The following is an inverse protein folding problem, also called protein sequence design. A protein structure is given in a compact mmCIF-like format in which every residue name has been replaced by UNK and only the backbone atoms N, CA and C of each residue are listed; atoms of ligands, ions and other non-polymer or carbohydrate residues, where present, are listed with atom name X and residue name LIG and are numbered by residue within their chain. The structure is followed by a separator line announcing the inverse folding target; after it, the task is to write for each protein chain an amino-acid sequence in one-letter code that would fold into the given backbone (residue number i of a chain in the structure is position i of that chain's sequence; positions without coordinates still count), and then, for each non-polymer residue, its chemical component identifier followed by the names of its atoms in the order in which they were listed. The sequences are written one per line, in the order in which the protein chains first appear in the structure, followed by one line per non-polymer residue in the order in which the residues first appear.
data_IF_307466398556
#
_entry.id   IF_307466398556
#
_cell.length_a   1.000
_cell.length_b   1.000
_cell.length_c   1.000
_cell.angle_alpha   90.00
_cell.angle_beta   90.00
_cell.angle_gamma   90.00
#
_symmetry.space_group_name_H-M   'P 1'
#
loop_
_entity.id
_entity.type
_entity.pdbx_description
1 polymer ?
#
# COMPACT_ATOMS: atom_id res chain seq x y z
N UNK A 1 -11.65 -7.06 21.86
CA UNK A 1 -11.55 -7.56 20.83
C UNK A 1 -12.17 -6.83 19.83
N UNK A 2 -10.81 -6.57 19.04
CA UNK A 2 -11.33 -5.64 17.40
C UNK A 2 -12.48 -6.30 16.51
N UNK A 3 -12.65 -4.99 16.59
CA UNK A 3 -14.43 -5.68 15.11
C UNK A 3 -14.23 -4.89 13.67
N UNK A 4 -13.16 -3.96 13.38
CA UNK A 4 -12.77 -3.47 12.27
C UNK A 4 -11.52 -3.51 12.12
N UNK A 5 -11.08 -3.26 10.77
CA UNK A 5 -9.89 -3.19 10.41
C UNK A 5 -9.86 -1.94 9.08
N UNK A 6 -9.26 -1.18 9.34
CA UNK A 6 -9.04 -0.10 8.02
C UNK A 6 -7.39 -0.53 7.54
N UNK A 7 -7.50 -0.45 6.26
CA UNK A 7 -5.97 -1.05 5.59
C UNK A 7 -5.88 0.33 4.32
N UNK A 8 -4.83 0.75 4.41
CA UNK A 8 -4.21 1.15 3.06
C UNK A 8 -4.16 0.28 2.17
N UNK A 9 -3.79 0.51 0.59
CA UNK A 9 -3.90 -0.31 -0.20
C UNK A 9 -2.24 -1.21 -0.84
N UNK A 10 -1.85 0.43 -1.44
CA UNK A 10 -0.77 -0.07 -1.93
C UNK A 10 0.35 -0.40 -0.84
N UNK A 11 1.09 -1.27 -1.14
CA UNK A 11 2.73 -2.23 -0.41
C UNK A 11 2.03 -2.34 0.92
N UNK A 12 1.05 -2.02 1.04
CA UNK A 12 -0.22 -2.78 2.63
C UNK A 12 -0.47 -3.94 2.00
N UNK A 13 -1.77 -4.02 1.25
CA UNK A 13 -2.35 -5.13 0.85
C UNK A 13 -1.97 -5.67 -0.23
N UNK A 14 -1.63 -4.81 -1.09
CA UNK A 14 -1.06 -5.30 -2.63
C UNK A 14 0.37 -5.13 -2.56
N UNK A 15 1.53 -5.81 -3.39
CA UNK A 15 2.86 -5.28 -3.39
C UNK A 15 3.19 -4.85 -5.16
N UNK A 16 2.33 -3.61 -4.80
CA UNK A 16 2.45 -2.85 -5.96
C UNK A 16 3.86 -2.28 -6.33
N UNK A 17 4.48 -1.78 -5.12
CA UNK A 17 6.25 -1.24 -5.88
C UNK A 17 6.63 -3.01 -5.94
N UNK A 18 7.24 -3.97 -5.82
CA UNK A 18 7.31 -5.32 -6.28
C UNK A 18 6.98 -5.82 -7.66
N UNK A 19 5.75 -5.18 -8.17
CA UNK A 19 4.97 -5.40 -9.21
C UNK A 19 6.23 -4.45 -10.13
N UNK A 20 5.61 -2.95 -10.16
CA UNK A 20 6.43 -1.86 -10.78
C UNK A 20 7.58 -2.50 -10.95
N UNK A 21 8.71 -3.10 -10.59
CA UNK A 21 10.02 -3.61 -10.42
C UNK A 21 9.82 -4.86 -11.27
N UNK A 22 9.18 -5.95 -11.03
CA UNK A 22 9.47 -7.19 -11.60
C UNK A 22 8.95 -6.67 -13.19
N UNK A 23 8.51 -5.30 -13.50
CA UNK A 23 7.60 -5.27 -14.56
C UNK A 23 9.06 -4.20 -15.49
N UNK A 24 9.30 -3.51 -14.82
CA UNK A 24 10.52 -2.26 -14.85
C UNK A 24 11.75 -3.18 -16.02
N UNK A 25 11.96 -4.11 -14.61
CA UNK A 25 13.03 -5.56 -15.04
C UNK A 25 12.81 -6.21 -16.13
N UNK A 26 11.51 -6.86 -16.13
CA UNK A 26 11.36 -7.14 -17.55
C UNK A 26 11.07 -6.50 -18.41
N UNK A 27 10.93 -5.41 -18.75
CA UNK A 27 10.44 -4.54 -19.77
C UNK A 27 11.81 -4.18 -20.61
N UNK A 28 13.29 -3.79 -19.74
CA UNK A 28 14.41 -3.32 -19.73
C UNK A 28 15.23 -5.07 -20.25
N UNK A 29 14.97 -5.75 -19.88
CA UNK A 29 14.79 -7.22 -20.69
C UNK A 29 14.37 -7.47 -22.10
N UNK A 30 13.34 -7.51 -22.34
CA UNK A 30 12.85 -7.33 -23.75
C UNK A 30 13.17 -6.04 -24.43
N UNK A 31 13.83 -4.83 -24.19
CA UNK A 31 13.96 -4.28 -25.03
C UNK A 31 15.91 -4.20 -25.32
N UNK A 32 16.34 -4.42 -24.28
CA UNK A 32 17.99 -4.33 -23.92
C UNK A 32 18.40 -5.65 -23.86
N UNK A 33 18.00 -7.08 -24.06
CA UNK A 33 18.28 -8.35 -23.96
C UNK A 33 18.71 -8.63 -22.74
N UNK A 34 19.94 -7.95 -21.94
CA UNK A 34 20.57 -8.52 -20.65
C UNK A 34 20.48 -7.15 -20.01
N UNK A 35 20.32 -7.71 -18.35
CA UNK A 35 20.95 -6.63 -17.55
C UNK A 35 21.26 -6.65 -16.60
N UNK A 36 22.00 -5.38 -15.94
CA UNK A 36 23.27 -5.61 -14.91
C UNK A 36 22.53 -5.27 -13.73
N UNK A 37 23.17 -5.50 -12.65
CA UNK A 37 22.81 -5.21 -11.33
C UNK A 37 22.46 -4.05 -10.83
N UNK A 38 23.42 -3.19 -11.80
CA UNK A 38 23.67 -1.71 -10.78
C UNK A 38 22.41 -0.99 -11.86
N UNK A 39 21.58 -1.43 -12.81
CA UNK A 39 20.47 -0.31 -13.49
C UNK A 39 19.34 -1.29 -12.37
N UNK A 40 19.35 -2.31 -12.21
CA UNK A 40 18.25 -2.99 -10.85
C UNK A 40 17.95 -1.95 -9.75
N UNK A 41 19.53 -1.46 -9.18
CA UNK A 41 19.68 -0.96 -8.23
C UNK A 41 18.96 0.78 -8.04
N UNK A 42 19.38 0.98 -9.55
CA UNK A 42 19.16 2.50 -10.15
C UNK A 42 17.55 2.72 -10.25
N UNK A 43 16.79 1.49 -10.78
CA UNK A 43 15.58 2.14 -10.21
C UNK A 43 15.09 1.74 -9.23
N UNK A 44 15.55 0.88 -8.37
CA UNK A 44 14.75 0.73 -6.84
C UNK A 44 15.00 2.12 -6.04
N UNK A 45 16.24 2.80 -6.14
CA UNK A 45 17.01 4.52 -6.31
C UNK A 45 15.73 5.37 -6.17
N UNK A 46 15.38 5.55 -7.95
CA UNK A 46 14.55 6.06 -8.45
C UNK A 46 13.27 5.63 -7.62
N UNK A 47 12.38 4.49 -7.83
CA UNK A 47 11.20 4.21 -7.10
C UNK A 47 11.04 5.11 -5.58
N UNK A 48 12.17 4.84 -5.31
CA UNK A 48 12.44 5.81 -3.62
C UNK A 48 11.99 7.50 -3.44
N UNK A 49 11.99 7.89 -4.92
CA UNK A 49 11.84 9.63 -4.79
C UNK A 49 10.43 9.86 -5.23
N UNK A 50 9.69 8.49 -4.74
CA UNK A 50 8.25 9.05 -5.43
C UNK A 50 7.76 10.36 -6.64
N UNK A 51 8.61 10.01 -7.64
CA UNK A 51 8.26 10.64 -9.11
C UNK A 51 6.48 10.29 -9.41
N UNK A 52 6.03 11.35 -10.60
CA UNK A 52 5.38 10.91 -11.13
C UNK A 52 5.46 9.77 -11.97
N UNK A 53 4.75 8.59 -12.43
CA UNK A 53 5.12 7.54 -13.34
C UNK A 53 5.71 8.00 -14.48
N UNK A 54 5.45 8.78 -15.34
CA UNK A 54 5.91 9.01 -16.79
C UNK A 54 7.65 9.04 -16.45
N UNK A 55 7.70 10.05 -15.08
CA UNK A 55 8.91 10.74 -14.59
C UNK A 55 10.23 9.73 -14.79
N UNK A 56 9.88 8.50 -13.99
CA UNK A 56 10.65 7.51 -13.20
C UNK A 56 11.21 6.96 -15.02
N UNK A 57 10.46 6.77 -16.11
CA UNK A 57 11.05 6.24 -17.29
C UNK A 57 11.45 7.08 -18.01
N UNK A 58 11.46 8.72 -17.85
CA UNK A 58 12.28 9.95 -18.39
C UNK A 58 13.29 9.75 -17.67
N UNK A 59 13.60 9.34 -16.37
CA UNK A 59 15.18 9.12 -15.46
C UNK A 59 15.78 8.06 -15.52
N UNK A 60 15.11 7.44 -15.76
CA UNK A 60 16.23 5.92 -16.05
C UNK A 60 16.42 5.54 -17.30
N UNK A 61 15.57 6.35 -18.96
CA UNK A 61 15.85 6.17 -20.21
C UNK A 61 15.92 6.93 -21.06
N UNK A 62 16.58 8.38 -19.93
CA UNK A 62 17.44 9.42 -21.05
C UNK A 62 16.10 9.64 -22.39
N UNK A 63 16.69 9.62 -23.52
CA UNK A 63 15.93 9.68 -24.92
C UNK A 63 15.05 8.55 -25.21
N UNK A 64 14.66 7.51 -24.84
CA UNK A 64 14.41 6.21 -25.33
C UNK A 64 13.02 5.73 -24.18
N UNK A 65 13.52 7.12 -23.46
CA UNK A 65 11.86 6.66 -22.10
C UNK A 65 10.19 6.17 -23.13
N UNK A 66 9.96 6.93 -24.16
CA UNK A 66 8.65 6.68 -24.27
C UNK A 66 8.81 5.02 -25.02
N UNK A 67 10.15 4.84 -25.24
CA UNK A 67 9.67 3.17 -26.34
C UNK A 67 9.52 2.14 -24.95
N UNK A 68 10.51 2.53 -23.61
CA UNK A 68 10.34 1.44 -22.53
C UNK A 68 8.99 1.52 -21.61
N UNK A 69 8.06 2.88 -21.97
CA UNK A 69 6.99 2.89 -21.38
C UNK A 69 5.99 2.50 -22.39
N UNK A 70 6.00 2.38 -22.92
CA UNK A 70 4.86 1.84 -24.56
C UNK A 70 4.89 0.10 -24.47
N UNK A 71 6.49 -0.02 -24.62
CA UNK A 71 6.32 -1.74 -23.84
C UNK A 71 6.19 -2.45 -22.71
N UNK A 72 6.50 -1.32 -21.40
CA UNK A 72 5.94 -1.42 -20.19
C UNK A 72 4.01 -1.65 -20.19
N UNK A 73 3.39 -0.94 -20.88
CA UNK A 73 1.83 -0.64 -20.90
C UNK A 73 1.45 -1.70 -21.62
N UNK A 74 2.34 -2.02 -22.42
CA UNK A 74 1.81 -3.69 -23.78
C UNK A 74 1.87 -4.75 -22.48
N UNK A 75 3.09 -4.81 -21.33
CA UNK A 75 3.09 -6.39 -20.76
C UNK A 75 2.45 -5.86 -19.90
N UNK A 76 2.57 -4.82 -18.59
CA UNK A 76 2.28 -4.99 -17.56
C UNK A 76 0.65 -5.46 -17.39
N UNK A 77 0.07 -5.38 -18.31
CA UNK A 77 -1.67 -6.06 -18.23
C UNK A 77 -1.51 -7.39 -17.82
N UNK A 78 -0.51 -8.10 -18.35
CA UNK A 78 -0.60 -9.86 -18.77
C UNK A 78 0.19 -10.36 -17.65
N UNK A 79 0.26 -9.27 -16.84
CA UNK A 79 1.28 -10.25 -15.05
C UNK A 79 -0.57 -9.83 -14.28
N UNK A 80 -0.41 -10.17 -13.37
CA UNK A 80 -1.44 -10.36 -11.90
C UNK A 80 -0.60 -9.41 -10.71
N UNK A 81 -1.31 -8.46 -10.02
CA UNK A 81 -0.86 -8.39 -8.76
C UNK A 81 -0.32 -9.26 -7.26
N UNK A 82 0.35 -8.75 -6.42
CA UNK A 82 0.68 -10.76 -5.56
C UNK A 82 0.02 -9.60 -4.30
N UNK A 83 0.00 -10.32 -2.90
CA UNK A 83 -0.47 -9.90 -2.11
C UNK A 83 0.84 -9.89 -1.42
N UNK A 84 0.58 -8.51 -0.24
CA UNK A 84 1.80 -8.45 0.62
C UNK A 84 2.17 -9.93 1.20
N UNK A 85 3.06 -10.14 1.58
CA UNK A 85 3.36 -11.28 2.13
C UNK A 85 2.64 -11.21 3.42
N UNK A 86 2.14 -13.17 3.74
CA UNK A 86 0.69 -13.16 4.79
C UNK A 86 -0.44 -12.48 5.13
N UNK A 87 -0.47 -11.55 3.77
CA UNK A 87 -1.93 -10.44 4.21
C UNK A 87 -3.24 -11.44 3.55
N UNK A 88 -2.63 -12.29 2.18
CA UNK A 88 -4.21 -12.99 2.45
C UNK A 88 -4.89 -13.54 3.55
N UNK A 89 -3.74 -14.50 4.43
CA UNK A 89 -3.46 -15.40 5.19
C UNK A 89 -4.44 -14.14 6.34
N UNK A 90 -3.89 -13.14 7.02
CA UNK A 90 -4.42 -12.39 7.37
C UNK A 90 -5.66 -12.00 7.61
N UNK A 91 -6.14 -11.32 5.89
CA UNK A 91 -8.25 -10.95 5.64
C UNK A 91 -8.58 -12.32 5.90
N UNK A 92 -7.79 -13.45 5.40
CA UNK A 92 -9.36 -14.89 5.72
C UNK A 92 -9.33 -15.22 6.97
N UNK A 93 -8.25 -15.04 7.99
CA UNK A 93 -8.74 -14.72 9.70
C UNK A 93 -9.21 -13.83 10.06
N UNK A 94 -9.60 -12.42 9.70
CA UNK A 94 -10.19 -11.60 9.75
C UNK A 94 -11.69 -11.91 9.46
N UNK A 95 -12.06 -12.49 8.37
CA UNK A 95 -13.11 -12.87 8.01
C UNK A 95 -13.68 -13.76 8.66
N UNK A 96 -13.21 -15.00 9.09
CA UNK A 96 -13.33 -15.93 9.92
C UNK A 96 -13.97 -15.43 11.65
N UNK A 97 -13.24 -14.45 11.49
CA UNK A 97 -13.85 -13.78 13.50
C UNK A 97 -14.98 -12.83 13.43
N UNK A 98 -15.46 -12.55 11.78
CA UNK A 98 -16.58 -11.67 11.67
C UNK A 98 -16.20 -10.32 11.79
N UNK A 99 -14.89 -9.98 11.56
CA UNK A 99 -14.10 -8.43 11.46
C UNK A 99 -14.60 -8.01 10.21
N UNK A 100 -15.06 -6.78 10.30
CA UNK A 100 -15.14 -5.83 9.14
C UNK A 100 -14.08 -5.19 8.35
N UNK A 101 -13.77 -5.20 7.24
CA UNK A 101 -12.62 -4.77 6.19
C UNK A 101 -13.17 -3.69 5.80
N UNK A 102 -12.26 -2.79 5.73
CA UNK A 102 -12.09 -1.19 5.32
C UNK A 102 -10.75 -0.94 4.23
N UNK A 103 -10.56 -0.32 3.19
CA UNK A 103 -9.72 0.33 2.49
C UNK A 103 -9.92 1.90 2.39
N UNK A 104 -8.34 2.06 2.84
CA UNK A 104 -8.76 3.56 2.36
C UNK A 104 -7.17 4.14 1.73
N UNK A 105 -7.30 4.17 0.40
CA UNK A 105 -6.42 4.95 -0.35
C UNK A 105 -6.31 5.92 -1.35
N UNK A 106 -5.42 6.78 -1.39
CA UNK A 106 -5.27 7.86 -2.38
C UNK A 106 -5.19 7.50 -3.63
N UNK A 107 -4.95 6.08 -3.58
CA UNK A 107 -5.06 5.61 -5.47
C UNK A 107 -6.43 4.36 -5.62
N UNK A 108 -7.44 4.82 -6.15
CA UNK A 108 -8.33 3.65 -6.47
C UNK A 108 -8.79 3.24 -8.07
N UNK A 109 -8.06 3.62 -8.50
CA UNK A 109 -7.98 3.90 -9.91
C UNK A 109 -7.75 1.78 -10.28
N UNK A 110 -8.45 1.25 -10.85
CA UNK A 110 -8.21 -0.23 -11.01
C UNK A 110 -7.89 -1.01 -9.58
N UNK A 111 -8.44 -0.54 -8.56
CA UNK A 111 -8.11 -0.99 -7.11
C UNK A 111 -8.73 -2.62 -7.00
N UNK A 112 -9.89 -2.62 -7.65
CA UNK A 112 -10.73 -3.82 -7.44
C UNK A 112 -10.17 -4.57 -8.69
N UNK A 113 -9.64 -4.90 -9.27
CA UNK A 113 -8.85 -5.39 -10.32
C UNK A 113 -7.60 -6.21 -9.95
N UNK A 114 -6.61 -4.69 -8.86
CA UNK A 114 -5.58 -5.13 -8.76
C UNK A 114 -6.21 -6.21 -7.24
N UNK A 115 -6.96 -5.86 -6.41
CA UNK A 115 -7.03 -6.98 -5.42
C UNK A 115 -7.41 -8.38 -5.63
N UNK A 116 -8.65 -8.59 -6.89
CA UNK A 116 -8.71 -9.85 -7.61
C UNK A 116 -7.73 -10.43 -7.75
N UNK A 117 -6.87 -9.67 -8.73
CA UNK A 117 -5.68 -10.34 -8.78
C UNK A 117 -4.32 -11.01 -7.94
N UNK A 118 -4.56 -10.33 -6.91
CA UNK A 118 -4.08 -10.48 -5.87
C UNK A 118 -4.71 -11.64 -5.19
N UNK A 119 -5.65 -12.03 -5.29
CA UNK A 119 -6.34 -13.33 -4.71
C UNK A 119 -7.40 -12.78 -3.22
N UNK A 120 -7.27 -11.40 -3.38
CA UNK A 120 -8.86 -10.73 -2.68
C UNK A 120 -10.45 -11.25 -3.43
N UNK A 121 -11.12 -11.02 -2.63
CA UNK A 121 -12.61 -10.74 -2.95
C UNK A 121 -13.31 -9.61 -2.71
N UNK A 122 -13.00 -8.69 -3.71
CA UNK A 122 -13.03 -6.97 -3.18
C UNK A 122 -14.75 -6.70 -2.68
N UNK A 123 -15.61 -7.11 -2.68
CA UNK A 123 -16.64 -7.17 -2.17
C UNK A 123 -16.84 -7.33 -0.28
N UNK A 124 -15.77 -8.66 0.05
CA UNK A 124 -15.22 -8.34 1.26
C UNK A 124 -14.83 -7.29 2.20
N UNK A 125 -14.68 -6.02 1.20
CA UNK A 125 -14.03 -4.74 1.97
C UNK A 125 -15.17 -3.70 1.45
N UNK A 126 -15.25 -2.75 2.83
CA UNK A 126 -15.60 -1.29 1.95
C UNK A 126 -14.26 -0.50 1.86
N UNK A 127 -14.56 -0.14 0.25
CA UNK A 127 -13.42 0.66 -0.16
C UNK A 127 -13.76 2.51 -0.05
N UNK A 128 -13.01 3.10 0.62
CA UNK A 128 -12.89 4.36 0.71
C UNK A 128 -11.75 4.92 -0.58
N UNK A 129 -11.92 6.11 -1.09
CA UNK A 129 -10.64 6.98 -1.51
C UNK A 129 -10.69 8.03 -0.68
N UNK A 130 -9.93 8.70 -0.35
CA UNK A 130 -9.77 10.44 0.10
C UNK A 130 -10.60 11.10 -1.16
N UNK A 131 -11.53 11.68 -0.43
CA UNK A 131 -12.00 12.99 -0.66
C UNK A 131 -11.46 13.76 -2.05
N UNK A 132 -11.98 14.34 -2.82
CA UNK A 132 -11.68 15.30 -3.92
C UNK A 132 -11.35 16.90 -2.47
N UNK A 133 -9.56 17.06 -2.91
CA UNK A 133 -8.91 17.63 -1.82
C UNK A 133 -9.06 17.07 -0.71
N UNK A 134 -8.66 15.99 -0.05
CA UNK A 134 -8.29 15.41 1.34
C UNK A 134 -7.75 14.32 1.36
N UNK A 135 -6.42 14.14 0.63
CA UNK A 135 -5.72 13.15 0.46
C UNK A 135 -4.81 12.89 1.62
N UNK A 136 -4.66 12.05 2.23
CA UNK A 136 -3.65 11.46 3.13
C UNK A 136 -1.77 12.15 2.11
N UNK A 137 -1.44 13.07 3.45
CA UNK A 137 -1.29 13.06 5.22
C UNK A 137 -2.55 13.98 5.62
N UNK A 138 -3.45 14.61 5.16
CA UNK A 138 -4.82 15.43 5.68
C UNK A 138 -5.79 14.38 6.22
N UNK A 139 -6.08 14.87 7.52
CA UNK A 139 -6.81 14.59 8.92
C UNK A 139 -8.14 14.26 8.21
N UNK A 140 -8.77 14.74 7.30
CA UNK A 140 -10.00 14.65 6.60
C UNK A 140 -10.07 13.97 5.52
N UNK A 141 -8.77 12.88 5.22
CA UNK A 141 -9.15 12.14 4.49
C UNK A 141 -9.57 10.46 4.88
N UNK A 142 -9.25 10.44 6.00
CA UNK A 142 -10.44 9.35 7.08
C UNK A 142 -11.74 9.60 7.37
N UNK A 143 -11.94 11.09 7.65
CA UNK A 143 -13.66 11.29 7.74
C UNK A 143 -14.36 9.94 7.41
N UNK A 144 -14.67 9.82 5.70
CA UNK A 144 -15.44 9.06 5.36
C UNK A 144 -15.42 7.42 6.28
N UNK A 145 -14.56 6.97 6.48
CA UNK A 145 -14.35 5.30 6.72
C UNK A 145 -14.62 5.65 8.15
N UNK A 146 -14.46 7.14 9.23
CA UNK A 146 -14.82 6.82 10.47
C UNK A 146 -15.91 6.91 10.90
N UNK A 147 -16.93 8.02 9.95
CA UNK A 147 -18.27 7.75 9.74
C UNK A 147 -18.80 6.69 9.07
N UNK A 148 -18.58 5.91 8.59
CA UNK A 148 -19.18 4.62 8.37
C UNK A 148 -18.68 3.37 9.91
N UNK A 149 -17.71 3.66 10.29
CA UNK A 149 -17.46 3.01 11.49
C UNK A 149 -18.52 3.51 12.79
N UNK A 150 -18.32 4.41 13.00
CA UNK A 150 -19.51 5.00 14.08
C UNK A 150 -21.14 4.60 13.31
N UNK A 151 -21.61 4.88 12.31
CA UNK A 151 -22.35 3.83 11.84
C UNK A 151 -22.70 2.73 12.00
N UNK A 152 -21.78 1.76 11.79
CA UNK A 152 -21.83 0.73 12.01
C UNK A 152 -21.77 0.14 13.74
N UNK A 153 -21.63 1.12 14.46
CA UNK A 153 -21.62 1.19 15.93
C UNK A 153 -20.31 0.01 16.65
N UNK A 154 -19.28 0.84 16.19
CA UNK A 154 -18.09 0.23 16.27
C UNK A 154 -17.21 1.38 17.29
N UNK A 155 -16.65 0.74 18.54
CA UNK A 155 -15.78 1.70 19.14
C UNK A 155 -14.96 1.66 18.64
N UNK A 156 -13.95 3.18 19.14
CA UNK A 156 -12.71 3.56 18.44
C UNK A 156 -11.67 2.20 19.31
N UNK A 157 -11.63 1.59 20.44
CA UNK A 157 -10.70 0.63 20.69
C UNK A 157 -11.27 -0.33 20.38
N UNK A 158 -11.93 -0.58 19.15
CA UNK A 158 -12.42 -2.13 18.57
C UNK A 158 -12.00 -1.96 17.33
N UNK A 159 -11.37 -1.07 16.72
CA UNK A 159 -10.74 -0.88 15.47
C UNK A 159 -9.26 -0.62 15.48
N UNK A 160 -8.69 -1.52 14.66
CA UNK A 160 -7.24 -1.33 14.35
C UNK A 160 -6.62 -0.68 12.95
N UNK A 161 -5.79 0.15 12.39
CA UNK A 161 -5.53 0.50 11.46
C UNK A 161 -4.01 0.18 10.79
N UNK A 162 -3.87 0.02 9.45
CA UNK A 162 -3.03 -0.57 9.51
C UNK A 162 -2.50 0.63 7.89
N UNK A 163 -0.78 0.32 7.79
CA UNK A 163 -0.49 1.47 6.82
C UNK A 163 1.00 0.80 6.33
N UNK A 164 0.98 1.30 5.52
CA UNK A 164 2.87 0.91 5.23
C UNK A 164 4.01 2.48 4.97
N UNK A 165 3.03 3.21 5.31
CA UNK A 165 3.48 4.71 4.73
C UNK A 165 3.37 6.13 5.77
N UNK A 166 4.25 6.78 6.90
CA UNK A 166 3.89 7.88 7.45
C UNK A 166 3.06 8.45 7.21
N UNK A 167 2.39 8.99 5.90
CA UNK A 167 1.22 9.62 5.89
C UNK A 167 -0.22 9.03 5.96
N UNK A 168 0.23 7.61 6.08
CA UNK A 168 -0.99 6.96 6.58
C UNK A 168 -1.47 7.39 8.28
N UNK A 169 -0.17 7.34 9.25
CA UNK A 169 -0.50 7.14 10.65
C UNK A 169 -0.66 9.44 10.44
N UNK A 170 0.04 9.92 9.74
CA UNK A 170 -0.44 11.51 9.85
C UNK A 170 -1.96 11.96 9.80
N UNK A 171 -2.57 10.84 8.43
CA UNK A 171 -3.71 11.37 8.52
C UNK A 171 -4.79 10.99 9.23
N UNK A 172 -4.46 10.26 10.17
CA UNK A 172 -5.28 9.49 11.13
C UNK A 172 -5.21 10.99 12.04
N UNK A 173 -6.73 11.28 13.28
CA UNK A 173 -6.81 12.56 13.98
C UNK A 173 -6.26 11.79 15.20
N UNK A 174 -5.51 12.20 16.19
CA UNK A 174 -4.63 12.29 17.60
C UNK A 174 -5.19 11.30 17.90
N UNK A 175 -6.54 11.71 18.31
CA UNK A 175 -7.27 10.54 19.04
C UNK A 175 -7.28 8.82 18.72
N UNK A 176 -6.85 8.81 17.35
CA UNK A 176 -6.96 7.20 16.25
C UNK A 176 -5.49 6.69 16.50
N UNK A 177 -4.51 8.06 16.71
CA UNK A 177 -2.92 7.14 16.37
C UNK A 177 -2.93 6.45 17.08
N UNK A 178 -3.25 5.90 18.66
CA UNK A 178 -2.94 4.62 18.94
C UNK A 178 -3.50 3.51 18.66
N UNK A 179 -4.52 3.63 17.75
CA UNK A 179 -4.79 2.35 17.18
C UNK A 179 -4.14 2.18 15.51
N UNK A 180 -3.01 3.23 14.94
CA UNK A 180 -2.29 2.46 14.09
C UNK A 180 -1.09 1.51 14.22
N UNK A 181 -1.38 0.47 13.37
CA UNK A 181 -0.11 -0.18 13.25
C UNK A 181 0.46 -0.36 11.70
N UNK A 182 2.21 0.05 11.87
CA UNK A 182 3.05 0.00 10.91
C UNK A 182 3.55 -0.84 10.32
N UNK A 183 3.65 -1.16 9.00
CA UNK A 183 4.11 -2.57 8.02
C UNK A 183 4.99 -1.97 7.30
N UNK A 184 6.09 -0.96 7.72
CA UNK A 184 6.76 -1.09 6.53
C UNK A 184 7.39 -1.96 5.82
N UNK A 185 7.77 -1.62 4.35
CA UNK A 185 8.55 -2.42 3.61
C UNK A 185 10.17 -2.45 3.51
N UNK A 186 10.65 -1.66 3.74
CA UNK A 186 12.22 -1.33 3.52
C UNK A 186 12.54 -0.83 5.22
N UNK A 187 14.03 -1.06 5.46
CA UNK A 187 14.27 -0.80 6.55
C UNK A 187 14.64 1.40 6.74
N UNK A 188 14.24 1.86 5.35
CA UNK A 188 14.08 3.47 5.24
C UNK A 188 12.95 3.48 5.32
N UNK A 189 12.34 3.22 4.93
CA UNK A 189 10.20 3.88 5.42
C UNK A 189 10.42 3.28 6.98
N UNK A 190 10.70 2.35 7.78
CA UNK A 190 11.11 2.12 9.26
C UNK A 190 11.55 3.25 9.87
N UNK A 191 13.30 4.09 9.19
CA UNK A 191 13.63 4.69 10.16
C UNK A 191 12.78 6.35 9.84
N UNK A 192 12.00 5.89 8.39
CA UNK A 192 11.15 7.07 8.39
C UNK A 192 9.62 7.33 9.18
N UNK A 193 8.95 6.21 9.57
CA UNK A 193 8.25 6.38 10.62
C UNK A 193 8.54 6.68 12.05
N UNK A 194 10.07 5.90 12.64
CA UNK A 194 10.44 6.43 14.08
C UNK A 194 11.06 8.35 13.89
N UNK A 195 11.13 8.68 12.78
CA UNK A 195 11.57 10.07 12.43
C UNK A 195 10.12 10.80 12.43
N UNK A 196 9.18 10.05 12.03
CA UNK A 196 8.03 11.17 11.40
C UNK A 196 6.77 11.42 12.31
N UNK A 197 6.92 9.64 13.30
CA UNK A 197 5.97 9.51 13.90
C UNK A 197 5.82 9.48 15.40
N UNK A 198 4.82 9.30 16.52
CA UNK A 198 5.10 9.31 17.65
C UNK A 198 5.55 7.57 17.78
N UNK A 199 5.64 6.34 17.08
CA UNK A 199 5.54 5.31 17.14
C UNK A 199 6.96 5.07 17.39
N UNK A 200 7.39 4.13 18.76
CA UNK A 200 8.07 3.28 18.68
C UNK A 200 8.69 2.20 18.02
N UNK A 201 10.35 1.71 17.87
CA UNK A 201 10.29 1.00 16.79
C UNK A 201 9.45 -0.50 17.55
N UNK A 202 9.12 -0.22 18.40
CA UNK A 202 8.62 -1.91 18.72
C UNK A 202 6.81 -2.09 18.67
N UNK A 203 6.59 -0.77 18.53
CA UNK A 203 5.39 -0.91 17.63
C UNK A 203 5.45 -0.58 16.05
N UNK A 204 6.15 -0.68 15.05
CA UNK A 204 6.68 -1.22 13.43
C UNK A 204 6.68 -2.08 13.63
N UNK A 205 5.67 -3.13 12.89
CA UNK A 205 5.90 -4.64 12.39
C UNK A 205 6.68 -4.92 10.90
N UNK A 206 7.45 -6.06 11.40
CA UNK A 206 8.16 -6.62 10.11
C UNK A 206 7.06 -7.02 9.55
N UNK A 207 6.03 -8.21 9.71
CA UNK A 207 5.31 -8.73 9.28
C UNK A 207 3.64 -8.42 9.82
N UNK A 208 2.62 -8.23 9.07
CA UNK A 208 1.30 -8.49 9.77
C UNK A 208 1.14 -9.52 10.57
N UNK A 209 0.99 -10.84 10.21
CA UNK A 209 1.30 -11.79 11.03
C UNK A 209 1.32 -11.99 12.71
N UNK A 210 2.39 -10.93 12.94
CA UNK A 210 2.80 -10.05 14.42
C UNK A 210 1.75 -9.54 14.84
N UNK A 211 0.42 -8.92 14.40
CA UNK A 211 -0.32 -8.09 14.77
C UNK A 211 -1.15 -9.32 15.68
N UNK A 212 -1.18 -8.81 17.00
CA UNK A 212 -2.17 -9.99 17.68
C UNK A 212 -4.01 -9.40 17.84
N UNK A 213 -4.51 -9.63 17.38
CA UNK A 213 -5.86 -9.58 17.17
C UNK A 213 -6.97 -10.22 18.37
N UNK A 214 -6.73 -9.92 19.29
CA UNK A 214 -7.25 -10.54 20.90
C UNK A 214 -8.79 -9.47 20.99
#
# INVERSE_FOLDING_TARGET
MIKAVVFDFDDTLVDTKGFVIEHMVRTMKEVDGEMDEERIEMLKDVLYENLHFEEIFQRLFSENWELYLSKYRETAPKTSYKPMSGMLEFINELKEKGVKLYILSNRTRMLEDRMAQAGYVPTDFKIYSALDGHRKPDQLAYTPVLEEIERDKIERSEVLVIGNHPDDYLALPDEWKERFRAIPDSEIQRERFVGLTELSENEIYKEVINIKIS
#
